data_IF_290138045599
#
_entry.id   IF_290138045599
#
_cell.length_a   1.000
_cell.length_b   1.000
_cell.length_c   1.000
_cell.angle_alpha   90.00
_cell.angle_beta   90.00
_cell.angle_gamma   90.00
#
_symmetry.space_group_name_H-M   'P 1'
#
loop_
_entity.id
_entity.type
_entity.pdbx_description
1 polymer ?
#
# COMPACT_ATOMS: atom_id res chain seq x y z
N UNK A 1 -36.71 32.40 37.43
CA UNK A 1 -36.65 33.41 36.26
C UNK A 1 -37.09 32.41 34.80
N UNK A 2 -38.42 31.94 34.69
CA UNK A 2 -38.38 31.24 33.88
C UNK A 2 -39.15 31.23 32.39
N UNK A 3 -37.55 31.45 31.41
CA UNK A 3 -37.92 31.58 29.98
C UNK A 3 -39.00 30.83 29.07
N UNK A 4 -40.30 31.36 29.18
CA UNK A 4 -41.18 30.58 28.33
C UNK A 4 -40.32 30.82 26.89
N UNK A 5 -39.98 29.49 25.88
CA UNK A 5 -39.47 29.81 24.96
C UNK A 5 -40.96 29.20 24.31
N UNK A 6 -41.20 30.38 23.45
CA UNK A 6 -42.47 30.21 22.24
C UNK A 6 -41.93 29.67 21.28
N UNK A 7 -42.37 28.68 20.80
CA UNK A 7 -41.95 27.83 19.81
C UNK A 7 -43.63 27.95 19.12
N UNK A 8 -43.33 28.36 17.93
CA UNK A 8 -44.60 28.70 17.08
C UNK A 8 -44.29 27.85 15.97
N UNK A 9 -45.28 26.39 16.24
CA UNK A 9 -45.14 24.99 15.71
C UNK A 9 -45.22 25.53 13.98
N UNK A 10 -44.55 25.28 12.89
CA UNK A 10 -44.54 25.58 11.94
C UNK A 10 -45.72 24.79 11.23
N UNK A 11 -47.04 25.13 10.24
CA UNK A 11 -47.75 24.83 9.79
C UNK A 11 -47.03 23.11 9.05
N UNK A 12 -47.73 21.96 9.08
CA UNK A 12 -47.54 20.68 8.54
C UNK A 12 -46.73 20.98 7.29
N UNK A 13 -47.09 21.80 6.17
CA UNK A 13 -46.40 21.36 4.92
C UNK A 13 -44.96 22.05 4.80
N UNK A 14 -44.83 23.48 6.01
CA UNK A 14 -43.24 23.91 6.22
C UNK A 14 -42.61 22.63 6.42
N UNK A 15 -43.00 22.24 7.83
CA UNK A 15 -42.34 20.35 8.29
C UNK A 15 -41.74 19.87 6.69
N UNK A 16 -42.95 19.30 6.66
CA UNK A 16 -42.12 18.03 5.16
C UNK A 16 -41.57 18.97 4.10
N UNK A 17 -41.51 20.35 3.78
CA UNK A 17 -40.19 20.62 3.28
C UNK A 17 -39.04 20.56 3.83
N UNK A 18 -38.75 20.97 5.22
CA UNK A 18 -37.78 20.99 5.47
C UNK A 18 -37.25 20.04 5.63
N UNK A 19 -37.92 18.59 6.29
CA UNK A 19 -37.60 17.45 6.35
C UNK A 19 -36.93 16.79 4.78
N UNK A 20 -37.54 17.01 4.00
CA UNK A 20 -37.37 16.66 2.28
C UNK A 20 -36.06 17.34 2.15
N UNK A 21 -35.60 18.85 2.32
CA UNK A 21 -34.33 19.79 1.97
C UNK A 21 -33.39 19.24 3.04
N UNK A 22 -33.38 18.79 4.10
CA UNK A 22 -32.58 18.07 4.91
C UNK A 22 -32.06 16.41 4.36
N UNK A 23 -33.04 15.66 3.94
CA UNK A 23 -32.96 14.24 3.23
C UNK A 23 -31.89 14.61 1.74
N UNK A 24 -31.87 15.21 1.33
CA UNK A 24 -31.90 15.98 -0.02
C UNK A 24 -29.99 16.24 0.29
N UNK A 25 -29.87 16.86 1.17
CA UNK A 25 -28.32 17.02 1.51
C UNK A 25 -27.61 16.36 2.00
N UNK A 26 -28.23 15.33 2.64
CA UNK A 26 -27.29 13.93 3.01
C UNK A 26 -27.48 13.48 2.04
N UNK A 27 -28.26 13.25 0.99
CA UNK A 27 -27.55 12.33 0.06
C UNK A 27 -26.84 12.76 -1.22
N UNK A 28 -26.64 14.00 -1.58
CA UNK A 28 -25.84 14.96 -2.08
C UNK A 28 -24.58 14.75 -1.78
N UNK A 29 -24.07 14.85 -0.72
CA UNK A 29 -22.83 15.02 -0.02
C UNK A 29 -21.88 13.58 0.05
N UNK A 30 -22.76 12.73 -0.90
CA UNK A 30 -22.03 10.91 -0.60
C UNK A 30 -20.74 11.69 -1.64
N UNK A 31 -19.58 11.82 -1.70
CA UNK A 31 -18.39 11.84 -2.61
C UNK A 31 -18.22 10.31 -3.52
N UNK A 32 -18.35 10.56 -4.41
CA UNK A 32 -17.90 9.24 -5.39
C UNK A 32 -16.80 9.09 -5.88
N UNK A 33 -16.03 8.47 -4.61
CA UNK A 33 -14.08 8.40 -5.44
C UNK A 33 -14.34 7.17 -6.54
N UNK A 34 -13.99 7.19 -7.37
CA UNK A 34 -13.98 6.95 -8.77
C UNK A 34 -13.24 6.52 -9.30
N UNK A 35 -13.17 4.73 -9.29
CA UNK A 35 -12.08 3.68 -8.67
C UNK A 35 -11.38 3.24 -10.20
N UNK A 36 -11.67 3.78 -11.07
CA UNK A 36 -10.69 3.91 -12.76
C UNK A 36 -9.18 4.60 -12.27
N UNK A 37 -9.47 5.74 -11.00
CA UNK A 37 -7.99 6.15 -10.92
C UNK A 37 -6.81 5.75 -9.91
N UNK A 38 -7.50 4.16 -9.31
CA UNK A 38 -7.10 3.53 -8.94
C UNK A 38 -5.89 2.31 -9.41
N UNK A 39 -6.35 2.12 -10.74
CA UNK A 39 -5.54 1.12 -11.40
C UNK A 39 -4.57 1.81 -12.23
N UNK A 40 -5.00 2.61 -12.74
CA UNK A 40 -3.66 3.51 -13.40
C UNK A 40 -2.79 4.23 -12.22
N UNK A 41 -3.14 4.32 -11.04
CA UNK A 41 -2.50 5.19 -10.42
C UNK A 41 -1.31 3.42 -9.94
N UNK A 42 -2.01 2.71 -9.70
CA UNK A 42 -1.10 1.15 -9.30
C UNK A 42 -0.40 0.67 -10.31
N UNK A 43 -0.64 1.16 -11.26
CA UNK A 43 0.72 0.47 -12.63
C UNK A 43 1.24 2.19 -12.55
N UNK A 44 1.11 2.84 -12.53
CA UNK A 44 2.02 4.23 -12.20
C UNK A 44 3.20 3.81 -11.09
N UNK A 45 2.82 3.58 -10.23
CA UNK A 45 3.65 3.48 -9.14
C UNK A 45 4.54 2.24 -9.30
N UNK A 46 4.06 0.87 -9.80
CA UNK A 46 5.12 0.00 -9.98
C UNK A 46 6.24 0.25 -11.17
N UNK A 47 5.50 1.00 -11.79
CA UNK A 47 6.41 1.55 -13.28
C UNK A 47 7.51 2.27 -12.49
N UNK A 48 7.11 3.43 -11.91
CA UNK A 48 8.23 4.13 -10.90
C UNK A 48 9.32 3.44 -9.85
N UNK A 49 8.80 2.16 -9.40
CA UNK A 49 9.81 1.40 -8.75
C UNK A 49 10.77 0.95 -9.26
N UNK A 50 10.32 0.40 -10.67
CA UNK A 50 10.76 -0.52 -11.60
C UNK A 50 11.93 0.38 -12.33
N UNK A 51 12.18 1.62 -12.05
CA UNK A 51 12.68 2.80 -13.09
C UNK A 51 14.22 2.52 -12.33
N UNK A 52 15.37 2.01 -13.50
CA UNK A 52 16.56 1.72 -13.42
C UNK A 52 17.47 2.52 -13.72
N UNK A 53 18.39 3.75 -13.24
CA UNK A 53 19.23 4.25 -13.31
C UNK A 53 20.32 3.37 -14.52
N UNK A 54 20.95 4.23 -15.75
CA UNK A 54 22.05 3.11 -16.72
C UNK A 54 23.11 2.90 -16.09
N UNK A 55 23.26 3.79 -14.94
CA UNK A 55 24.73 2.52 -14.40
C UNK A 55 24.60 1.53 -12.90
N UNK A 56 23.50 1.21 -12.53
CA UNK A 56 23.12 0.07 -11.84
C UNK A 56 23.64 -1.13 -11.68
N UNK A 57 24.63 -1.09 -10.82
CA UNK A 57 25.54 -2.42 -10.38
C UNK A 57 24.28 -3.99 -10.63
N UNK A 58 25.10 -4.70 -11.76
CA UNK A 58 24.39 -6.15 -11.77
C UNK A 58 24.06 -6.77 -11.07
N UNK A 59 24.37 -6.94 -9.41
CA UNK A 59 24.08 -7.62 -8.41
C UNK A 59 23.26 -6.99 -8.28
N UNK A 60 22.63 -5.77 -8.08
CA UNK A 60 21.38 -5.03 -7.98
C UNK A 60 20.28 -5.01 -9.10
N UNK A 61 20.49 -5.23 -10.26
CA UNK A 61 19.48 -5.85 -11.17
C UNK A 61 18.91 -7.24 -10.77
N UNK A 62 19.83 -8.16 -10.26
CA UNK A 62 19.68 -9.80 -9.65
C UNK A 62 18.33 -9.43 -9.08
N UNK A 63 18.82 -8.57 -7.86
CA UNK A 63 17.32 -8.18 -6.33
C UNK A 63 16.45 -7.94 -7.37
N UNK A 64 16.54 -6.69 -8.28
CA UNK A 64 15.12 -5.99 -8.83
C UNK A 64 14.47 -6.87 -9.41
N UNK A 65 15.30 -7.78 -10.26
CA UNK A 65 14.38 -8.84 -11.04
C UNK A 65 13.67 -9.77 -9.86
N UNK A 66 14.52 -10.16 -9.06
CA UNK A 66 13.52 -11.45 -7.90
C UNK A 66 12.41 -10.48 -7.19
N UNK A 67 12.53 -9.43 -7.01
CA UNK A 67 10.99 -8.26 -6.28
C UNK A 67 10.51 -8.50 -7.51
N UNK A 68 10.83 -8.65 -8.81
CA UNK A 68 9.60 -7.97 -9.94
C UNK A 68 9.11 -9.24 -10.26
N UNK A 69 9.75 -10.96 -10.14
CA UNK A 69 9.07 -12.14 -9.73
C UNK A 69 8.13 -12.41 -8.94
N UNK A 70 8.60 -11.70 -7.70
CA UNK A 70 7.17 -12.05 -6.57
C UNK A 70 6.14 -11.18 -6.64
N UNK A 71 6.41 -9.80 -7.08
CA UNK A 71 5.18 -9.15 -6.98
C UNK A 71 4.26 -9.50 -8.35
N UNK A 72 5.01 -10.49 -9.51
CA UNK A 72 3.68 -10.62 -10.54
C UNK A 72 3.33 -11.66 -9.88
N UNK A 73 3.34 -12.55 -8.85
CA UNK A 73 3.22 -13.38 -8.36
C UNK A 73 1.84 -13.19 -7.28
N UNK A 74 2.30 -12.20 -6.36
CA UNK A 74 1.34 -11.46 -5.75
C UNK A 74 1.62 -9.94 -5.21
N UNK A 75 0.90 -9.38 -5.74
CA UNK A 75 1.50 -7.60 -6.36
C UNK A 75 1.52 -7.05 -4.27
N UNK A 76 2.48 -6.43 -4.32
CA UNK A 76 2.85 -5.96 -3.14
C UNK A 76 3.76 -4.60 -3.14
N UNK A 77 4.31 -4.23 -4.19
CA UNK A 77 4.98 -2.82 -4.59
C UNK A 77 3.82 -1.62 -4.05
N UNK A 78 2.85 -1.17 -4.63
CA UNK A 78 1.96 -0.52 -4.21
C UNK A 78 1.87 -0.10 -2.68
N UNK A 79 1.08 -1.58 -1.74
CA UNK A 79 1.75 -1.29 -0.73
C UNK A 79 2.66 -0.46 0.18
N UNK A 80 3.87 -1.35 -0.59
CA UNK A 80 5.05 -1.16 0.18
C UNK A 80 5.82 0.45 -0.54
N UNK A 81 5.41 0.87 -1.24
CA UNK A 81 5.79 2.41 -1.57
C UNK A 81 5.01 3.13 -0.76
N UNK A 82 3.66 2.83 -0.61
CA UNK A 82 2.62 3.98 0.42
C UNK A 82 3.23 3.89 1.60
N UNK A 83 4.10 2.68 2.13
CA UNK A 83 4.33 2.69 3.29
C UNK A 83 6.30 3.36 3.43
N UNK A 84 6.71 3.04 2.83
CA UNK A 84 8.18 3.05 2.88
C UNK A 84 8.71 4.06 1.86
N UNK A 85 8.24 4.45 1.05
CA UNK A 85 8.66 5.39 -0.36
C UNK A 85 9.32 4.64 -1.74
N UNK A 86 9.61 5.36 -2.37
CA UNK A 86 10.50 4.93 -3.79
C UNK A 86 12.29 4.33 -3.12
N UNK A 87 12.97 3.82 -4.02
CA UNK A 87 14.04 2.97 -3.92
C UNK A 87 14.66 4.13 -4.50
N UNK A 88 15.89 4.05 -4.46
CA UNK A 88 17.13 4.87 -4.85
C UNK A 88 18.09 3.61 -5.48
N UNK A 89 18.00 2.91 -6.53
CA UNK A 89 18.59 2.21 -6.97
C UNK A 89 20.41 2.41 -7.30
N UNK A 90 20.59 3.20 -7.54
CA UNK A 90 22.18 3.90 -7.25
C UNK A 90 22.26 4.30 -6.71
N UNK A 91 21.88 4.35 -5.37
CA UNK A 91 22.45 4.24 -4.07
C UNK A 91 22.72 3.26 -2.92
N UNK A 92 22.25 2.02 -3.85
CA UNK A 92 22.63 1.13 -3.07
C UNK A 92 23.87 0.27 -2.51
N UNK A 93 23.57 0.33 -1.10
CA UNK A 93 24.69 -0.56 -0.72
C UNK A 93 24.78 -1.74 -0.54
N UNK A 94 25.73 -2.56 -1.54
CA UNK A 94 25.92 -3.85 -1.19
C UNK A 94 27.27 -4.23 -0.55
N UNK A 95 26.81 -4.97 0.87
CA UNK A 95 27.53 -5.90 1.48
C UNK A 95 28.44 -6.65 0.99
N UNK A 96 30.02 -6.59 0.41
CA UNK A 96 30.55 -7.66 0.42
C UNK A 96 30.65 -8.50 0.96
N UNK A 97 29.70 -9.91 0.86
CA UNK A 97 29.63 -11.33 1.62
C UNK A 97 29.94 -11.33 2.44
N UNK A 98 28.87 -11.49 3.62
CA UNK A 98 29.01 -12.73 4.88
C UNK A 98 29.09 -13.57 4.06
N UNK A 99 30.71 -14.69 4.31
CA UNK A 99 31.13 -15.42 3.92
C UNK A 99 30.42 -16.63 4.77
N UNK A 100 29.68 -17.46 4.51
CA UNK A 100 29.21 -18.24 4.96
C UNK A 100 29.91 -19.23 5.90
N UNK A 101 29.92 -18.99 7.04
CA UNK A 101 30.87 -19.55 8.18
C UNK A 101 30.43 -21.10 8.51
N UNK A 102 31.26 -21.93 7.21
CA UNK A 102 30.42 -23.00 7.81
C UNK A 102 31.16 -23.63 9.15
N UNK A 103 31.08 -23.73 9.96
CA UNK A 103 31.09 -24.17 11.18
C UNK A 103 30.81 -25.68 11.03
N UNK A 104 31.53 -26.51 10.71
CA UNK A 104 31.55 -27.92 10.65
C UNK A 104 31.86 -28.58 12.21
N UNK A 105 30.25 -28.90 12.29
CA UNK A 105 29.74 -29.29 13.53
C UNK A 105 28.71 -29.86 13.26
N UNK A 106 28.55 -30.88 11.90
CA UNK A 106 26.72 -32.19 13.56
C UNK A 106 27.37 -33.31 12.68
N UNK A 107 27.32 -34.40 13.31
CA UNK A 107 27.22 -35.60 12.56
C UNK A 107 25.96 -36.21 12.22
N UNK A 108 26.25 -36.89 10.99
CA UNK A 108 25.26 -38.19 10.66
C UNK A 108 23.78 -37.66 10.84
N UNK A 109 23.19 -37.55 9.80
CA UNK A 109 21.80 -38.18 9.02
C UNK A 109 21.21 -37.68 9.50
N UNK A 110 20.24 -36.92 8.65
CA UNK A 110 18.86 -37.10 7.74
C UNK A 110 18.26 -36.16 6.53
N UNK A 111 18.08 -36.92 5.40
CA UNK A 111 17.48 -35.96 4.40
C UNK A 111 16.27 -35.04 4.76
N UNK A 112 15.99 -33.95 4.51
CA UNK A 112 15.13 -33.44 3.61
C UNK A 112 15.46 -32.20 3.50
N UNK A 113 15.41 -31.42 1.84
CA UNK A 113 15.55 -30.37 1.52
C UNK A 113 14.47 -29.35 1.90
N UNK A 114 14.55 -28.89 2.92
CA UNK A 114 13.72 -27.30 3.31
C UNK A 114 14.74 -26.19 3.58
N UNK A 115 15.33 -25.59 3.09
CA UNK A 115 15.99 -24.45 3.37
C UNK A 115 14.72 -23.12 3.82
N UNK A 116 13.91 -22.81 4.72
CA UNK A 116 13.77 -21.80 4.97
C UNK A 116 14.96 -20.49 5.34
N UNK A 117 14.82 -19.37 4.50
CA UNK A 117 14.96 -18.22 5.02
C UNK A 117 14.00 -17.38 5.46
N UNK A 118 14.08 -16.90 6.94
CA UNK A 118 13.45 -16.00 7.79
C UNK A 118 14.22 -14.75 7.44
N UNK A 119 13.95 -13.64 7.25
CA UNK A 119 14.40 -12.19 7.02
C UNK A 119 13.42 -11.53 8.47
N UNK A 120 14.32 -10.96 9.29
CA UNK A 120 13.87 -10.44 10.62
C UNK A 120 13.71 -8.54 10.19
#
# INVERSE_FOLDING_TARGET
>A
MFMKFNYHLPPPRKLCLLISLSVLVFAACKKMDTDYDSIQHTQSITQKFFTIPSKTDPSILKVINEIKKRNNNKEFITAFVKQHGYPVWNKVLIGKNIKPRYENSFTNAVNDSSIIAYIV
#
